data_IF_586316172914
#
_entry.id   IF_586316172914
#
_cell.length_a   1.000
_cell.length_b   1.000
_cell.length_c   1.000
_cell.angle_alpha   90.00
_cell.angle_beta   90.00
_cell.angle_gamma   90.00
#
_symmetry.space_group_name_H-M   'P 1'
#
loop_
_entity.id
_entity.type
_entity.pdbx_description
1 polymer ?
#
# COMPACT_ATOMS: atom_id res chain seq x y z
N UNK A 1 -2.06 2.16 37.55
CA UNK A 1 -3.05 1.24 38.19
C UNK A 1 -2.33 -0.03 38.19
N UNK A 2 -2.78 -0.85 39.29
CA UNK A 2 -2.29 -1.62 39.82
C UNK A 2 -2.96 -2.48 39.41
N UNK A 3 -2.15 -3.95 38.93
CA UNK A 3 -2.46 -4.89 38.35
C UNK A 3 -3.93 -5.46 39.27
N UNK A 4 -4.90 -6.29 38.82
CA UNK A 4 -5.72 -6.63 40.36
C UNK A 4 -5.03 -7.85 40.70
N UNK A 5 -5.02 -8.38 41.79
CA UNK A 5 -4.47 -9.81 42.29
C UNK A 5 -4.98 -10.95 41.57
N UNK A 6 -4.10 -11.46 41.49
CA UNK A 6 -4.20 -12.97 40.56
C UNK A 6 -5.46 -13.65 41.21
N UNK A 7 -6.49 -13.42 39.88
CA UNK A 7 -7.70 -14.29 40.84
C UNK A 7 -7.23 -15.73 40.69
N UNK A 8 -7.06 -16.66 41.73
CA UNK A 8 -6.69 -17.50 42.35
C UNK A 8 -6.72 -18.86 40.72
N UNK A 9 -5.33 -19.13 40.44
CA UNK A 9 -5.36 -20.78 39.62
C UNK A 9 -4.91 -20.76 38.49
N UNK A 10 -5.10 -19.61 38.01
CA UNK A 10 -4.78 -19.22 36.39
C UNK A 10 -3.42 -18.92 35.95
N UNK A 11 -2.75 -20.26 35.18
CA UNK A 11 -1.15 -19.85 34.85
C UNK A 11 -1.07 -18.80 33.71
N UNK A 12 -0.21 -17.66 34.59
CA UNK A 12 -0.13 -16.20 33.41
C UNK A 12 0.38 -16.43 32.19
N UNK A 13 1.30 -17.60 32.07
CA UNK A 13 1.53 -17.46 30.40
C UNK A 13 0.51 -18.21 29.77
N UNK A 14 -0.79 -18.81 30.58
CA UNK A 14 -1.72 -19.03 29.88
C UNK A 14 -2.68 -18.01 29.02
N UNK A 15 -2.61 -17.27 29.98
CA UNK A 15 -3.62 -15.93 30.14
C UNK A 15 -3.42 -15.47 29.02
N UNK A 16 -1.61 -14.62 28.80
CA UNK A 16 -1.09 -14.27 27.67
C UNK A 16 -0.95 -14.97 26.69
N UNK A 17 -0.87 -16.26 26.59
CA UNK A 17 -1.34 -17.41 25.34
C UNK A 17 -2.90 -16.76 24.28
N UNK A 18 -3.80 -16.60 25.40
CA UNK A 18 -5.13 -16.46 24.90
C UNK A 18 -5.61 -15.45 24.14
N UNK A 19 -4.76 -13.73 24.95
CA UNK A 19 -4.58 -12.76 24.94
C UNK A 19 -4.05 -12.56 23.38
N UNK A 20 -2.93 -12.83 23.31
CA UNK A 20 -1.96 -13.40 21.75
C UNK A 20 -2.89 -14.03 21.34
N UNK A 21 -3.09 -15.26 20.74
CA UNK A 21 -4.24 -15.99 20.23
C UNK A 21 -5.50 -15.18 19.43
N UNK A 22 -6.02 -14.22 20.13
CA UNK A 22 -7.16 -13.45 20.00
C UNK A 22 -6.94 -12.14 19.13
N UNK A 23 -5.64 -11.52 19.62
CA UNK A 23 -5.35 -10.56 18.83
C UNK A 23 -4.44 -11.19 17.31
N UNK A 24 -4.36 -12.32 16.95
CA UNK A 24 -3.79 -13.19 15.74
C UNK A 24 -4.62 -13.24 15.44
N UNK A 25 -5.63 -14.02 15.95
CA UNK A 25 -6.76 -14.12 14.81
C UNK A 25 -7.89 -13.19 14.48
N UNK A 26 -8.01 -12.04 15.79
CA UNK A 26 -8.78 -10.67 14.91
C UNK A 26 -8.04 -10.11 14.02
N UNK A 27 -6.14 -9.97 13.79
CA UNK A 27 -5.58 -9.22 12.90
C UNK A 27 -5.58 -10.02 11.14
N UNK A 28 -5.60 -11.35 11.39
CA UNK A 28 -6.17 -12.00 10.27
C UNK A 28 -7.36 -11.95 9.53
N UNK A 29 -8.17 -12.03 10.43
CA UNK A 29 -9.71 -11.59 9.84
C UNK A 29 -10.02 -10.24 9.27
N UNK A 30 -9.08 -9.11 9.95
CA UNK A 30 -9.43 -7.59 9.64
C UNK A 30 -8.92 -7.72 8.41
N UNK A 31 -7.41 -8.05 8.34
CA UNK A 31 -6.39 -7.95 7.35
C UNK A 31 -6.93 -8.48 6.02
N UNK A 32 -7.33 -9.72 5.94
CA UNK A 32 -8.32 -10.45 4.96
C UNK A 32 -9.27 -9.50 3.95
N UNK A 33 -10.02 -8.74 4.37
CA UNK A 33 -11.09 -7.91 4.23
C UNK A 33 -10.51 -6.36 3.99
N UNK A 34 -9.71 -6.02 4.78
CA UNK A 34 -8.61 -4.78 4.56
C UNK A 34 -8.29 -4.54 3.37
N UNK A 35 -7.75 -5.89 2.92
CA UNK A 35 -6.78 -5.99 1.55
C UNK A 35 -7.84 -5.61 0.34
N UNK A 36 -8.84 -6.22 0.57
CA UNK A 36 -9.56 -6.33 -0.51
C UNK A 36 -10.14 -5.03 -0.65
N UNK A 37 -10.64 -3.65 0.65
CA UNK A 37 -10.44 -2.34 0.58
C UNK A 37 -9.66 -2.01 0.21
N UNK A 38 -8.75 -1.79 0.17
CA UNK A 38 -7.06 -1.17 0.46
C UNK A 38 -6.99 -1.26 -1.68
N UNK A 39 -6.93 -2.14 -1.98
CA UNK A 39 -6.86 -2.73 -3.72
C UNK A 39 -8.23 -2.00 -4.15
N UNK A 40 -9.18 -1.91 -3.43
CA UNK A 40 -10.24 -0.77 -4.10
C UNK A 40 -10.79 0.47 -3.69
N UNK A 41 -9.15 0.90 -2.99
CA UNK A 41 -9.41 2.17 -2.14
C UNK A 41 -10.39 2.80 -1.84
N UNK A 42 -10.82 1.60 -0.97
CA UNK A 42 -12.38 1.94 -0.21
C UNK A 42 -11.49 1.89 1.53
N UNK A 43 -10.63 2.30 1.44
CA UNK A 43 -9.51 1.77 3.05
C UNK A 43 -10.62 3.16 4.15
N UNK A 44 -10.83 4.16 3.65
CA UNK A 44 -12.17 4.93 4.92
C UNK A 44 -12.90 4.37 4.93
N UNK A 45 -13.86 3.41 4.49
CA UNK A 45 -15.07 2.65 4.98
C UNK A 45 -15.02 1.86 6.23
N UNK A 46 -13.68 1.52 6.21
CA UNK A 46 -13.41 0.40 7.34
C UNK A 46 -13.32 1.65 8.84
N UNK A 47 -12.85 2.68 8.57
CA UNK A 47 -13.14 3.60 9.91
C UNK A 47 -14.87 4.33 9.65
N UNK A 48 -15.06 4.27 8.82
CA UNK A 48 -16.12 5.28 9.16
C UNK A 48 -17.43 3.95 9.87
N UNK A 49 -17.26 2.39 9.33
CA UNK A 49 -17.94 1.60 9.68
C UNK A 49 -17.84 1.54 11.64
N UNK A 50 -16.20 1.31 12.04
CA UNK A 50 -15.57 1.43 13.12
C UNK A 50 -16.53 2.17 14.05
N UNK A 51 -16.40 3.43 13.73
CA UNK A 51 -17.05 4.55 14.72
C UNK A 51 -18.60 4.34 14.24
N UNK A 52 -19.25 4.49 13.32
CA UNK A 52 -20.62 4.27 13.07
C UNK A 52 -21.86 2.93 14.03
N UNK A 53 -21.09 2.55 13.98
CA UNK A 53 -22.50 1.04 15.15
C UNK A 53 -22.39 1.46 16.12
N UNK A 54 -21.98 2.75 17.11
CA UNK A 54 -21.97 3.10 18.60
C UNK A 54 -23.80 3.41 18.77
N UNK A 55 -24.47 3.80 17.70
CA UNK A 55 -26.23 4.26 17.93
C UNK A 55 -26.42 2.32 18.16
N UNK A 56 -26.51 1.68 17.61
CA UNK A 56 -26.75 0.24 17.27
C UNK A 56 -26.46 -0.53 18.95
N UNK A 57 -25.20 -0.29 19.17
CA UNK A 57 -24.56 -0.63 20.62
C UNK A 57 -26.05 0.20 21.57
N UNK A 58 -25.92 1.01 21.58
CA UNK A 58 -26.21 1.93 22.39
C UNK A 58 -28.00 1.27 22.63
N UNK A 59 -28.61 1.68 21.18
CA UNK A 59 -29.97 1.08 21.12
C UNK A 59 -30.06 -0.30 22.16
N UNK A 60 -29.27 -1.29 21.47
CA UNK A 60 -29.20 -2.56 22.11
C UNK A 60 -29.23 -2.52 23.35
N UNK A 61 -28.20 -1.85 24.44
CA UNK A 61 -28.24 -2.01 25.84
C UNK A 61 -29.10 -1.40 26.18
N UNK A 62 -29.95 -0.35 25.96
CA UNK A 62 -31.31 0.49 26.40
C UNK A 62 -32.30 -0.49 26.41
N UNK A 63 -32.17 -1.50 25.05
CA UNK A 63 -33.09 -2.49 24.90
C UNK A 63 -33.02 -4.03 26.10
N UNK A 64 -32.22 -3.80 26.98
CA UNK A 64 -31.62 -4.57 28.32
C UNK A 64 -30.52 -5.52 27.78
N UNK A 65 -29.88 -5.72 26.49
CA UNK A 65 -28.65 -6.21 26.20
C UNK A 65 -27.81 -5.74 26.87
N UNK A 66 -27.10 -7.53 27.49
CA UNK A 66 -25.50 -7.02 28.27
C UNK A 66 -24.66 -6.87 27.39
N UNK A 67 -23.97 -6.18 27.58
CA UNK A 67 -22.38 -5.58 26.80
C UNK A 67 -21.91 -7.04 26.67
N UNK A 68 -20.88 -7.04 25.53
CA UNK A 68 -20.98 -8.59 24.28
C UNK A 68 -21.58 -9.31 24.49
N UNK A 69 -23.47 -9.35 24.83
CA UNK A 69 -24.18 -10.17 23.97
C UNK A 69 -24.70 -10.52 22.36
N UNK A 70 -25.03 -11.09 22.15
CA UNK A 70 -25.61 -11.95 21.38
C UNK A 70 -26.39 -10.25 20.54
N UNK A 71 -27.11 -10.36 21.46
CA UNK A 71 -28.16 -8.90 20.97
C UNK A 71 -27.66 -7.54 20.20
N UNK A 72 -26.88 -7.14 21.34
CA UNK A 72 -25.41 -5.90 20.90
C UNK A 72 -24.78 -6.10 19.87
N UNK A 73 -24.60 -7.54 19.71
CA UNK A 73 -23.55 -8.10 18.55
C UNK A 73 -24.37 -7.45 17.07
N UNK A 74 -25.82 -8.30 17.08
CA UNK A 74 -26.51 -7.94 16.12
C UNK A 74 -26.91 -6.57 16.02
N UNK A 75 -27.15 -6.15 17.05
CA UNK A 75 -27.24 -4.37 16.62
C UNK A 75 -26.10 -3.89 15.76
N UNK A 76 -25.12 -4.02 16.36
CA UNK A 76 -23.85 -3.23 15.80
C UNK A 76 -23.57 -3.38 14.73
N UNK A 77 -23.91 -5.13 14.14
CA UNK A 77 -23.71 -4.87 12.84
C UNK A 77 -24.98 -4.67 11.59
N UNK A 78 -26.08 -4.43 11.92
CA UNK A 78 -27.29 -3.89 11.77
C UNK A 78 -26.92 -2.10 11.70
N UNK A 79 -26.12 -1.60 12.62
CA UNK A 79 -25.90 0.04 12.85
C UNK A 79 -24.79 0.03 11.49
N UNK A 80 -23.50 -1.14 11.52
CA UNK A 80 -23.04 -0.77 9.86
C UNK A 80 -23.37 -1.41 8.91
N UNK A 81 -24.38 -1.90 8.61
CA UNK A 81 -25.05 -2.15 7.64
C UNK A 81 -26.03 -1.23 6.95
N UNK A 82 -27.15 -0.46 7.80
CA UNK A 82 -27.75 1.02 8.17
C UNK A 82 -26.56 2.12 7.26
N UNK A 83 -25.42 1.94 8.01
CA UNK A 83 -24.03 2.81 7.23
C UNK A 83 -23.33 2.57 6.03
N UNK A 84 -23.03 1.46 5.59
CA UNK A 84 -22.85 1.08 4.42
C UNK A 84 -24.24 1.43 3.49
N UNK A 85 -25.48 0.90 3.63
CA UNK A 85 -26.42 1.23 2.66
C UNK A 85 -26.90 2.95 2.56
N UNK A 86 -25.85 3.81 3.31
CA UNK A 86 -26.79 5.30 3.51
C UNK A 86 -25.42 5.89 2.78
N UNK A 87 -24.33 5.14 2.92
CA UNK A 87 -22.98 6.22 2.19
C UNK A 87 -23.26 5.22 0.81
N UNK A 88 -23.68 4.42 0.19
CA UNK A 88 -23.85 3.73 -0.79
C UNK A 88 -25.62 4.72 -1.44
N UNK A 89 -26.59 5.11 -0.96
CA UNK A 89 -27.56 5.86 -1.28
C UNK A 89 -26.98 7.15 -1.71
N UNK A 90 -25.94 7.81 -1.23
CA UNK A 90 -25.63 8.75 -0.99
C UNK A 90 -24.76 9.00 -2.39
N UNK A 91 -23.97 8.26 -2.34
CA UNK A 91 -23.20 7.87 -4.11
C UNK A 91 -23.94 7.65 -4.81
N UNK A 92 -25.13 6.87 -5.14
CA UNK A 92 -25.78 6.63 -6.37
C UNK A 92 -27.07 7.74 -6.47
N UNK A 93 -27.38 8.21 -5.31
CA UNK A 93 -28.49 9.17 -5.40
C UNK A 93 -27.67 10.45 -5.12
N UNK A 94 -27.36 10.93 -4.73
CA UNK A 94 -26.90 12.73 -4.69
C UNK A 94 -25.26 12.74 -5.05
N UNK A 95 -24.92 11.77 -6.00
CA UNK A 95 -23.71 11.33 -7.06
C UNK A 95 -22.58 12.17 -6.18
N UNK A 96 -22.39 11.87 -4.64
CA UNK A 96 -21.03 12.29 -4.06
C UNK A 96 -20.03 11.63 -4.06
N UNK A 97 -18.82 12.04 -3.72
CA UNK A 97 -17.94 10.89 -3.91
C UNK A 97 -17.57 10.43 -2.81
N UNK A 98 -16.94 8.96 -2.38
CA UNK A 98 -17.27 7.61 -1.67
C UNK A 98 -17.02 8.47 -0.77
N UNK A 99 -15.83 9.02 -0.66
CA UNK A 99 -15.01 9.26 0.96
C UNK A 99 -16.21 10.64 1.25
N UNK A 100 -16.78 11.52 0.65
CA UNK A 100 -17.01 12.45 1.32
C UNK A 100 -18.66 12.01 1.74
N UNK A 101 -19.43 10.76 0.86
CA UNK A 101 -20.76 10.22 1.78
C UNK A 101 -19.85 9.69 2.89
N UNK A 102 -19.28 8.81 2.93
CA UNK A 102 -18.93 8.07 3.52
C UNK A 102 -18.52 8.72 5.36
N UNK A 103 -17.85 10.24 5.30
CA UNK A 103 -17.83 11.01 5.89
C UNK A 103 -18.68 11.59 6.60
N UNK A 104 -20.03 11.97 5.55
CA UNK A 104 -21.78 12.53 6.15
C UNK A 104 -21.87 11.44 6.92
N UNK A 105 -22.12 10.26 6.43
CA UNK A 105 -22.95 9.35 7.47
C UNK A 105 -22.14 8.87 8.22
N UNK A 106 -20.87 8.64 8.42
CA UNK A 106 -20.22 8.52 9.85
C UNK A 106 -20.08 9.12 11.26
N UNK A 107 -19.81 10.25 10.26
CA UNK A 107 -20.75 11.84 11.67
C UNK A 107 -21.81 12.33 12.19
N UNK A 108 -22.63 11.36 11.40
CA UNK A 108 -24.43 11.60 11.71
C UNK A 108 -24.53 10.29 12.40
N UNK A 109 -23.62 9.29 12.07
CA UNK A 109 -24.61 8.12 13.11
C UNK A 109 -23.14 7.90 14.31
N UNK A 110 -22.17 8.66 14.40
CA UNK A 110 -21.35 9.03 15.91
C UNK A 110 -21.96 10.08 16.61
N UNK A 111 -22.32 10.45 16.13
CA UNK A 111 -23.31 12.29 16.79
C UNK A 111 -24.48 12.08 17.37
N UNK A 112 -24.94 10.83 16.35
CA UNK A 112 -26.48 10.24 16.73
C UNK A 112 -26.18 9.18 18.19
N UNK A 113 -25.35 8.29 17.75
CA UNK A 113 -24.66 7.83 19.06
C UNK A 113 -24.02 8.48 20.20
N UNK A 114 -23.36 9.27 20.27
CA UNK A 114 -23.24 10.10 21.44
C UNK A 114 -24.67 10.89 22.23
N UNK A 115 -25.27 11.61 21.06
CA UNK A 115 -26.64 12.15 22.21
C UNK A 115 -27.86 11.06 22.48
N UNK A 116 -27.52 9.52 22.47
CA UNK A 116 -28.22 8.66 22.52
C UNK A 116 -27.55 8.09 23.97
N UNK A 117 -26.36 8.48 24.07
CA UNK A 117 -25.51 7.51 25.11
C UNK A 117 -26.06 8.85 26.38
N UNK A 118 -26.08 10.39 26.01
CA UNK A 118 -26.02 11.06 26.66
C UNK A 118 -27.85 11.48 27.08
N UNK A 119 -28.78 10.91 26.24
CA UNK A 119 -30.32 11.02 26.63
C UNK A 119 -30.55 9.76 27.44
N UNK A 120 -29.66 8.56 27.52
CA UNK A 120 -29.41 7.80 28.48
C UNK A 120 -29.66 7.76 30.00
N UNK A 121 -29.30 9.26 29.91
CA UNK A 121 -28.51 9.95 31.50
C UNK A 121 -27.52 8.66 32.16
N UNK A 122 -27.11 9.09 33.77
CA UNK A 122 -26.27 8.48 34.33
C UNK A 122 -27.02 7.15 34.77
N UNK A 123 -27.84 6.88 34.50
CA UNK A 123 -28.70 5.53 35.12
C UNK A 123 -27.87 4.34 34.39
N UNK A 124 -27.41 4.29 32.85
CA UNK A 124 -26.81 3.46 32.21
C UNK A 124 -25.85 2.88 31.91
N UNK A 125 -24.63 3.36 33.20
CA UNK A 125 -23.13 3.66 32.78
C UNK A 125 -22.70 3.14 31.86
N UNK A 126 -23.05 3.66 30.77
CA UNK A 126 -22.63 3.03 29.41
C UNK A 126 -21.62 4.18 29.05
N UNK A 127 -20.09 4.10 29.63
CA UNK A 127 -19.13 5.04 28.87
C UNK A 127 -18.62 4.54 27.96
N UNK A 128 -18.93 5.56 26.69
CA UNK A 128 -18.81 5.30 25.64
C UNK A 128 -16.89 4.69 25.57
N UNK A 129 -15.85 5.50 25.95
CA UNK A 129 -14.68 5.19 26.24
C UNK A 129 -14.20 3.32 26.46
N UNK A 130 -15.04 3.62 27.12
CA UNK A 130 -15.27 1.56 27.58
C UNK A 130 -15.60 0.80 26.60
N UNK A 131 -16.64 1.29 26.02
CA UNK A 131 -17.27 0.58 24.44
C UNK A 131 -15.87 0.47 23.27
N UNK A 132 -15.60 2.19 23.24
CA UNK A 132 -14.62 1.57 21.79
C UNK A 132 -13.12 1.30 22.12
N UNK A 133 -13.24 1.30 23.56
CA UNK A 133 -11.38 1.05 24.02
C UNK A 133 -11.10 -0.63 23.74
N UNK A 134 -12.21 -1.65 23.53
CA UNK A 134 -11.23 -2.62 23.90
C UNK A 134 -9.90 -2.89 24.68
N UNK A 135 -9.95 -4.62 25.49
CA UNK A 135 -8.79 -4.55 26.31
C UNK A 135 -8.46 -6.12 26.18
N UNK A 136 -7.33 -6.63 25.30
CA UNK A 136 -6.61 -7.70 25.34
C UNK A 136 -6.41 -8.39 26.48
N UNK A 137 -6.29 -7.42 27.65
CA UNK A 137 -6.02 -7.87 28.63
C UNK A 137 -7.17 -8.83 29.77
N UNK A 138 -8.33 -8.15 29.35
CA UNK A 138 -9.52 -8.75 29.82
C UNK A 138 -10.25 -9.99 28.91
N UNK A 139 -9.87 -10.15 28.03
CA UNK A 139 -10.28 -11.21 27.50
C UNK A 139 -10.08 -12.66 27.57
N UNK A 140 -9.42 -13.13 28.52
CA UNK A 140 -9.30 -14.53 28.89
C UNK A 140 -10.00 -14.64 30.08
N UNK A 141 -10.46 -13.47 31.06
CA UNK A 141 -11.89 -13.70 31.94
C UNK A 141 -12.90 -13.78 31.49
N UNK A 142 -13.72 -13.14 30.07
CA UNK A 142 -14.76 -13.70 29.32
C UNK A 142 -14.67 -15.07 28.88
N UNK A 143 -15.09 -16.07 29.16
CA UNK A 143 -14.70 -17.73 29.24
C UNK A 143 -16.03 -18.25 28.68
N UNK A 144 -16.46 -18.98 28.28
CA UNK A 144 -17.49 -19.98 27.27
C UNK A 144 -16.87 -21.31 27.29
N UNK A 145 -17.49 -22.13 28.16
CA UNK A 145 -17.24 -23.70 27.92
C UNK A 145 -18.47 -24.15 26.59
N UNK A 146 -17.06 -24.64 26.04
CA UNK A 146 -17.11 -25.42 24.84
C UNK A 146 -16.54 -26.67 25.26
N UNK A 147 -17.41 -27.85 25.33
CA UNK A 147 -17.08 -29.09 24.65
C UNK A 147 -15.98 -29.55 26.54
N UNK A 148 -16.45 -29.31 27.41
CA UNK A 148 -15.42 -29.39 28.49
C UNK A 148 -14.33 -28.22 28.85
N UNK A 149 -14.25 -27.43 27.88
CA UNK A 149 -13.31 -26.47 28.28
C UNK A 149 -13.78 -25.22 28.01
N UNK A 150 -12.79 -24.15 29.02
CA UNK A 150 -12.93 -23.00 29.16
C UNK A 150 -12.51 -22.33 28.02
N UNK A 151 -13.22 -21.73 27.03
CA UNK A 151 -12.15 -20.73 25.61
C UNK A 151 -13.01 -19.42 26.25
N UNK A 152 -11.62 -18.27 25.70
CA UNK A 152 -12.38 -16.59 25.67
C UNK A 152 -13.61 -16.67 24.45
N UNK A 153 -14.61 -16.16 24.67
CA UNK A 153 -15.67 -15.22 23.94
C UNK A 153 -15.11 -14.93 22.78
N UNK A 154 -14.27 -13.85 23.14
CA UNK A 154 -13.81 -13.09 21.89
C UNK A 154 -12.74 -14.39 20.73
N UNK A 155 -11.96 -14.98 21.16
CA UNK A 155 -11.46 -15.72 20.76
C UNK A 155 -12.36 -16.65 19.76
N UNK A 156 -13.74 -17.29 20.57
CA UNK A 156 -14.33 -18.15 19.42
C UNK A 156 -15.15 -16.92 18.43
N UNK A 157 -15.24 -16.18 18.90
CA UNK A 157 -16.63 -14.97 17.74
C UNK A 157 -15.56 -14.64 16.86
N UNK A 158 -14.18 -14.47 17.07
CA UNK A 158 -12.87 -14.09 16.05
C UNK A 158 -12.84 -14.95 15.03
N UNK A 159 -12.49 -16.13 15.87
CA UNK A 159 -11.97 -17.46 15.00
C UNK A 159 -12.90 -17.69 14.18
N UNK A 160 -14.79 -17.94 14.35
CA UNK A 160 -15.92 -18.27 13.66
C UNK A 160 -15.95 -16.94 12.17
N UNK A 161 -15.61 -15.97 12.82
CA UNK A 161 -15.67 -15.28 11.43
C UNK A 161 -14.33 -15.13 10.86
N UNK A 162 -13.28 -15.35 10.82
CA UNK A 162 -11.71 -15.52 10.39
C UNK A 162 -12.73 -17.00 9.44
N UNK A 163 -12.84 -17.69 10.06
CA UNK A 163 -13.51 -18.52 9.08
C UNK A 163 -14.49 -18.40 7.87
N UNK A 164 -15.38 -17.95 8.06
CA UNK A 164 -16.33 -17.65 7.23
C UNK A 164 -15.93 -16.53 6.20
N UNK A 165 -15.31 -15.45 6.85
CA UNK A 165 -14.65 -14.55 6.02
C UNK A 165 -13.66 -15.51 5.37
N UNK A 166 -12.69 -15.91 5.38
CA UNK A 166 -11.53 -16.94 4.36
C UNK A 166 -12.50 -17.90 3.43
N UNK A 167 -13.48 -18.77 3.55
CA UNK A 167 -14.55 -19.22 2.89
C UNK A 167 -15.32 -18.48 2.27
N UNK A 168 -15.66 -17.06 2.71
CA UNK A 168 -16.33 -16.40 1.56
C UNK A 168 -15.73 -15.58 0.84
N UNK A 169 -14.43 -15.14 1.27
CA UNK A 169 -13.09 -14.48 0.16
C UNK A 169 -12.97 -15.43 -0.64
N UNK A 170 -12.28 -17.08 -0.10
CA UNK A 170 -12.24 -17.62 -1.56
C UNK A 170 -13.13 -18.17 -1.98
N UNK A 171 -14.46 -18.44 -1.84
CA UNK A 171 -15.43 -18.68 -3.02
C UNK A 171 -15.80 -17.49 -3.67
N UNK A 172 -15.41 -16.44 -3.22
CA UNK A 172 -16.10 -14.97 -4.26
C UNK A 172 -14.78 -14.43 -4.71
N UNK A 173 -13.12 -15.21 -4.71
CA UNK A 173 -12.33 -14.73 -4.78
C UNK A 173 -11.83 -13.84 -6.38
N UNK A 174 -12.43 -15.13 -7.52
CA UNK A 174 -12.52 -14.92 -8.72
C UNK A 174 -13.15 -13.28 -9.20
N UNK A 175 -14.74 -13.21 -9.00
CA UNK A 175 -15.61 -12.38 -8.64
C UNK A 175 -14.62 -10.92 -8.12
N UNK A 176 -14.22 -10.77 -6.98
CA UNK A 176 -13.75 -9.81 -5.91
C UNK A 176 -12.22 -9.51 -6.98
N UNK A 177 -11.11 -10.34 -7.29
CA UNK A 177 -10.47 -9.81 -8.47
C UNK A 177 -10.65 -9.41 -9.31
N UNK A 178 -11.75 -9.74 -10.17
CA UNK A 178 -12.10 -9.17 -11.36
C UNK A 178 -12.66 -7.91 -11.67
N UNK A 179 -13.85 -7.69 -10.06
CA UNK A 179 -14.50 -6.18 -10.05
C UNK A 179 -13.93 -5.37 -9.30
N UNK A 180 -12.32 -5.61 -8.85
CA UNK A 180 -11.86 -4.70 -8.14
C UNK A 180 -10.60 -3.83 -9.02
N UNK A 181 -10.28 -4.72 -10.16
CA UNK A 181 -9.87 -3.92 -11.51
C UNK A 181 -9.98 -3.37 -12.35
N UNK A 182 -11.51 -4.16 -12.64
CA UNK A 182 -12.16 -3.33 -13.79
C UNK A 182 -13.71 -3.66 -13.68
N UNK A 183 -14.08 -2.82 -13.25
CA UNK A 183 -15.70 -2.77 -12.84
C UNK A 183 -16.62 -2.65 -13.86
N UNK A 184 -15.90 -2.06 -14.87
CA UNK A 184 -16.77 -1.52 -16.26
C UNK A 184 -16.62 -2.29 -16.99
N UNK A 185 -15.73 -3.49 -17.41
CA UNK A 185 -15.60 -4.57 -17.97
C UNK A 185 -16.69 -5.62 -17.02
N UNK A 186 -16.39 -5.78 -15.68
CA UNK A 186 -17.31 -6.69 -14.92
C UNK A 186 -18.91 -6.24 -15.11
N UNK A 187 -19.44 -5.13 -15.28
CA UNK A 187 -20.67 -5.17 -15.81
C UNK A 187 -21.09 -5.49 -16.97
N UNK A 188 -19.94 -4.94 -17.94
CA UNK A 188 -20.13 -5.39 -19.44
C UNK A 188 -20.48 -6.91 -19.67
N UNK A 189 -19.60 -7.78 -18.63
CA UNK A 189 -19.77 -9.13 -18.32
C UNK A 189 -21.55 -9.57 -17.80
N UNK A 190 -21.78 -8.59 -17.61
CA UNK A 190 -23.37 -9.38 -16.44
C UNK A 190 -22.90 -9.31 -15.23
N UNK A 191 -21.70 -9.52 -14.66
CA UNK A 191 -21.41 -9.26 -13.52
C UNK A 191 -21.84 -8.32 -12.21
N UNK A 192 -22.81 -8.90 -10.80
CA UNK A 192 -22.99 -8.09 -10.25
C UNK A 192 -22.62 -7.37 -9.36
N UNK A 193 -21.36 -6.41 -10.35
CA UNK A 193 -20.66 -5.43 -9.33
C UNK A 193 -21.22 -4.98 -8.16
N UNK A 194 -22.49 -4.41 -7.66
CA UNK A 194 -23.02 -3.93 -6.59
C UNK A 194 -23.07 -4.94 -5.34
N UNK A 195 -23.86 -5.92 -6.07
CA UNK A 195 -23.76 -7.13 -4.63
C UNK A 195 -22.63 -7.76 -4.15
N UNK A 196 -21.44 -7.86 -4.85
CA UNK A 196 -20.13 -8.12 -4.62
C UNK A 196 -19.49 -7.42 -3.90
N UNK A 197 -19.87 -6.02 -3.91
CA UNK A 197 -19.45 -4.35 -3.50
C UNK A 197 -20.05 -4.51 -2.17
N UNK A 198 -21.34 -4.76 -2.24
CA UNK A 198 -22.30 -4.78 -0.86
C UNK A 198 -21.99 -5.83 -0.02
N UNK A 199 -21.21 -7.30 -0.59
CA UNK A 199 -21.17 -8.12 0.26
C UNK A 199 -20.04 -7.66 1.02
N UNK A 200 -18.70 -7.65 0.45
CA UNK A 200 -17.41 -7.11 0.77
C UNK A 200 -17.69 -6.05 1.86
N UNK A 201 -18.26 -5.13 1.88
CA UNK A 201 -18.77 -3.89 2.96
C UNK A 201 -19.67 -5.16 4.21
N UNK A 202 -20.04 -5.29 3.86
CA UNK A 202 -20.94 -6.57 4.95
C UNK A 202 -20.00 -6.90 6.05
N UNK A 203 -19.36 -7.97 5.08
CA UNK A 203 -17.88 -8.78 5.30
C UNK A 203 -17.20 -7.62 6.39
N UNK A 204 -16.92 -6.38 6.10
CA UNK A 204 -15.77 -5.67 6.85
C UNK A 204 -17.14 -5.54 7.68
N UNK A 205 -17.90 -5.01 7.36
CA UNK A 205 -18.75 -4.85 9.05
C UNK A 205 -19.04 -5.66 10.05
N UNK A 206 -18.82 -6.78 9.62
CA UNK A 206 -18.86 -8.12 10.30
C UNK A 206 -17.41 -8.56 11.10
N UNK A 207 -16.54 -8.20 10.77
CA UNK A 207 -15.19 -8.18 11.01
C UNK A 207 -15.12 -7.62 12.00
N UNK A 208 -15.27 -6.00 11.80
CA UNK A 208 -14.99 -4.81 12.67
C UNK A 208 -15.97 -4.83 13.40
N UNK A 209 -16.86 -5.75 13.54
CA UNK A 209 -17.60 -5.46 14.91
C UNK A 209 -17.02 -6.53 16.14
N UNK A 210 -16.90 -7.90 15.45
CA UNK A 210 -16.49 -8.83 16.13
C UNK A 210 -14.88 -8.89 16.38
N UNK A 211 -14.41 -7.93 16.05
CA UNK A 211 -12.92 -7.65 16.68
C UNK A 211 -12.85 -5.98 17.51
N UNK A 212 -14.20 -5.44 17.55
CA UNK A 212 -14.06 -4.36 18.20
C UNK A 212 -14.12 -4.49 19.78
N UNK A 213 -14.97 -5.69 20.21
CA UNK A 213 -14.80 -6.03 21.62
C UNK A 213 -13.31 -6.34 22.36
N UNK A 214 -12.57 -6.86 21.14
CA UNK A 214 -10.83 -7.81 21.94
C UNK A 214 -10.27 -6.15 21.88
N UNK A 215 -10.12 -5.79 20.96
CA UNK A 215 -9.30 -4.60 20.89
C UNK A 215 -9.54 -3.39 20.37
N UNK A 216 -10.52 -2.86 19.91
CA UNK A 216 -11.05 -1.30 20.00
C UNK A 216 -10.92 -1.11 18.57
N UNK A 217 -12.02 0.13 18.82
CA UNK A 217 -11.88 0.88 17.46
C UNK A 217 -10.38 1.25 16.52
N UNK A 218 -9.74 1.90 17.67
CA UNK A 218 -8.62 2.16 16.81
C UNK A 218 -7.72 1.81 15.88
N UNK A 219 -7.70 0.43 16.81
CA UNK A 219 -6.65 -0.89 16.35
C UNK A 219 -7.41 -1.34 15.48
N UNK A 220 -8.63 -1.73 15.43
CA UNK A 220 -9.16 -2.37 14.47
C UNK A 220 -8.87 -1.68 12.88
N UNK A 221 -8.84 -0.24 12.49
CA UNK A 221 -9.00 0.33 11.42
C UNK A 221 -7.52 0.15 11.18
N UNK A 222 -6.20 0.12 12.40
CA UNK A 222 -4.87 -0.12 11.91
C UNK A 222 -5.11 -1.43 11.20
N UNK A 223 -5.66 -2.41 11.91
CA UNK A 223 -5.52 -3.34 11.32
C UNK A 223 -6.20 -4.21 9.97
N UNK A 224 -6.75 -3.39 9.40
CA UNK A 224 -7.77 -3.14 8.23
C UNK A 224 -7.16 -2.64 6.98
N UNK A 225 -6.12 -1.61 7.21
CA UNK A 225 -5.99 -0.87 6.28
C UNK A 225 -4.10 -1.01 6.84
N UNK A 226 -3.39 -0.75 7.36
CA UNK A 226 -1.99 -0.86 7.51
C UNK A 226 -1.26 -2.09 6.83
N UNK A 227 -1.76 -3.41 7.67
CA UNK A 227 -0.96 -4.67 6.34
C UNK A 227 -0.72 -4.48 5.11
N UNK A 228 -2.38 -4.39 4.71
CA UNK A 228 -2.70 -4.53 3.26
C UNK A 228 -1.51 -3.51 2.64
N UNK A 229 -1.49 -1.94 3.13
CA UNK A 229 -0.97 -0.99 2.29
C UNK A 229 0.79 -1.31 2.24
N UNK A 230 0.90 -2.17 3.59
CA UNK A 230 2.44 -2.61 3.53
C UNK A 230 2.63 -3.53 2.34
N UNK A 231 1.64 -4.54 2.46
CA UNK A 231 1.56 -5.62 1.43
C UNK A 231 1.81 -5.54 -0.04
N UNK A 232 0.85 -4.79 -0.17
CA UNK A 232 1.22 -3.69 -1.84
C UNK A 232 2.63 -3.49 -1.95
N UNK A 233 3.08 -2.81 -1.37
CA UNK A 233 4.60 -2.34 -1.38
C UNK A 233 5.64 -3.82 -1.27
N UNK A 234 5.28 -4.70 -1.05
CA UNK A 234 6.36 -5.35 -1.39
C UNK A 234 5.87 -7.10 -2.09
N UNK A 235 4.71 -7.02 -2.70
CA UNK A 235 4.05 -7.99 -3.61
C UNK A 235 3.13 -7.69 -4.22
N UNK A 236 3.40 -8.08 -5.80
CA UNK A 236 2.26 -7.55 -6.78
C UNK A 236 0.88 -7.98 -7.24
N UNK A 237 0.93 -9.75 -7.14
CA UNK A 237 0.07 -10.61 -7.08
C UNK A 237 -1.04 -10.34 -5.41
N UNK A 238 -2.20 -9.97 -5.77
CA UNK A 238 -3.32 -10.08 -4.84
C UNK A 238 -3.84 -11.25 -4.42
N UNK A 239 -3.44 -12.42 -4.18
CA UNK A 239 -3.26 -13.41 -3.39
C UNK A 239 -2.11 -13.44 -2.59
N UNK A 240 -1.08 -13.01 -3.27
CA UNK A 240 0.39 -13.08 -2.15
C UNK A 240 -0.24 -11.77 -1.36
N UNK A 241 -0.76 -10.92 -1.58
CA UNK A 241 -0.90 -9.31 -0.80
C UNK A 241 -1.84 -9.62 0.28
N UNK A 242 -2.91 -10.31 0.34
CA UNK A 242 -3.76 -10.82 0.75
C UNK A 242 -2.65 -11.75 2.45
N UNK A 243 -2.29 -12.75 1.57
CA UNK A 243 -1.50 -13.70 2.25
C UNK A 243 -0.23 -12.83 3.55
N UNK A 244 0.58 -11.86 2.43
CA UNK A 244 1.56 -11.27 3.48
C UNK A 244 0.82 -10.28 4.22
N UNK A 245 -0.10 -9.97 3.76
CA UNK A 245 -1.17 -8.71 4.89
C UNK A 245 -1.13 -9.20 6.39
N UNK A 246 -1.87 -10.62 5.64
CA UNK A 246 -2.98 -11.27 7.49
C UNK A 246 -0.85 -11.89 8.38
N UNK A 247 -0.08 -11.97 7.03
CA UNK A 247 0.90 -12.54 7.77
C UNK A 247 1.91 -11.72 8.74
N UNK A 248 1.84 -10.16 8.21
CA UNK A 248 2.14 -8.84 8.68
C UNK A 248 1.43 -8.76 9.76
N UNK A 249 -0.05 -8.71 9.67
CA UNK A 249 -1.28 -8.09 10.76
C UNK A 249 -0.84 -9.13 11.71
N UNK A 250 -0.98 -10.60 11.63
CA UNK A 250 -0.70 -11.69 12.99
C UNK A 250 0.61 -11.14 13.74
N UNK A 251 2.06 -10.79 12.72
CA UNK A 251 3.08 -10.24 13.34
C UNK A 251 3.31 -9.35 14.34
N UNK A 252 2.48 -8.00 13.47
CA UNK A 252 2.78 -6.40 14.40
C UNK A 252 1.61 -7.02 15.54
N UNK A 253 0.24 -7.65 15.60
CA UNK A 253 -0.35 -8.20 16.17
C UNK A 253 0.78 -8.49 17.58
N UNK A 254 1.07 -9.47 17.44
CA UNK A 254 2.05 -10.45 18.72
C UNK A 254 3.07 -9.85 19.09
N UNK A 255 3.95 -8.90 18.29
CA UNK A 255 4.93 -7.88 18.38
C UNK A 255 4.09 -6.91 19.26
N UNK A 256 3.20 -6.03 18.90
CA UNK A 256 3.18 -4.98 19.41
C UNK A 256 2.38 -5.56 21.00
N UNK A 257 1.77 -6.56 21.18
CA UNK A 257 1.27 -7.29 22.47
C UNK A 257 2.35 -7.60 23.24
N UNK A 258 3.57 -7.99 22.80
CA UNK A 258 4.69 -8.33 23.74
C UNK A 258 5.42 -6.87 24.35
N UNK A 259 5.20 -6.12 23.58
CA UNK A 259 5.83 -4.65 23.77
C UNK A 259 5.08 -3.66 24.79
N UNK A 260 3.79 -4.32 24.29
CA UNK A 260 2.77 -3.42 25.43
C UNK A 260 3.21 -3.89 26.61
N UNK A 261 3.24 -5.62 27.08
CA UNK A 261 3.52 -6.13 28.52
C UNK A 261 4.31 -6.11 28.85
N UNK A 262 5.32 -5.69 27.70
CA UNK A 262 7.20 -5.98 28.66
C UNK A 262 7.32 -4.44 28.97
N UNK A 263 6.62 -3.17 28.34
CA UNK A 263 6.69 -1.68 28.63
C UNK A 263 5.19 -1.25 29.87
N UNK A 264 4.98 -2.15 29.59
CA UNK A 264 3.21 -1.23 30.65
C UNK A 264 2.44 -0.84 30.02
N UNK A 265 2.46 -0.21 28.78
CA UNK A 265 1.74 0.05 28.12
C UNK A 265 0.48 0.22 27.38
N UNK A 266 -0.74 1.01 26.59
CA UNK A 266 -1.46 0.33 25.94
C UNK A 266 -1.25 -0.36 24.96
N UNK A 267 -1.94 -1.98 25.16
CA UNK A 267 -2.04 -3.21 23.86
C UNK A 267 -2.14 -2.23 22.43
N UNK A 268 -3.42 -1.68 22.32
CA UNK A 268 -3.76 -1.18 20.76
C UNK A 268 -2.88 -0.13 20.67
N UNK A 269 -2.72 0.90 21.29
CA UNK A 269 -1.40 1.85 21.24
C UNK A 269 -0.38 1.05 20.57
N UNK A 270 0.37 0.23 21.39
CA UNK A 270 1.64 -0.29 21.48
C UNK A 270 1.51 -1.65 19.64
N UNK A 271 0.08 -2.17 19.37
CA UNK A 271 0.40 -2.67 18.12
C UNK A 271 0.20 -1.76 17.25
N UNK A 272 -0.76 -0.45 16.88
CA UNK A 272 -0.84 0.18 15.98
C UNK A 272 0.48 1.06 15.95
N UNK A 273 1.25 1.24 16.67
CA UNK A 273 2.82 1.58 16.63
C UNK A 273 3.45 0.44 15.73
N UNK A 274 3.63 -0.70 16.29
CA UNK A 274 4.55 -1.93 15.30
C UNK A 274 4.24 -1.96 14.57
N UNK A 275 3.07 -1.83 13.66
CA UNK A 275 2.46 -1.91 12.21
C UNK A 275 2.08 -0.97 11.28
N UNK A 276 2.69 0.23 12.03
CA UNK A 276 3.32 1.47 11.63
C UNK A 276 4.93 1.39 11.39
N UNK A 277 5.61 1.12 11.80
CA UNK A 277 6.99 0.35 11.94
C UNK A 277 6.96 -0.58 10.89
N UNK A 278 6.28 -1.13 10.78
CA UNK A 278 6.29 -2.43 10.04
C UNK A 278 5.87 -1.87 8.23
N UNK A 279 4.98 -0.77 8.01
CA UNK A 279 4.47 0.13 6.97
C UNK A 279 6.22 0.34 6.35
N UNK A 280 6.41 1.73 7.57
CA UNK A 280 7.34 2.17 7.48
C UNK A 280 8.95 1.12 6.60
N UNK A 281 9.02 0.44 7.77
CA UNK A 281 10.16 -0.18 7.03
C UNK A 281 9.75 -1.23 5.44
N UNK A 282 8.61 -1.72 5.09
CA UNK A 282 8.13 -1.94 3.61
C UNK A 282 8.37 -0.95 2.86
N UNK A 283 7.54 0.55 3.14
CA UNK A 283 7.79 1.46 2.11
C UNK A 283 9.61 1.66 1.79
N UNK A 284 10.50 1.44 3.05
CA UNK A 284 11.88 1.76 2.83
C UNK A 284 12.35 0.63 1.84
N UNK A 285 12.06 -0.85 2.51
CA UNK A 285 13.00 -1.97 2.03
C UNK A 285 12.44 -1.99 0.62
N UNK A 286 11.07 -2.21 0.38
CA UNK A 286 10.58 -3.06 -0.77
C UNK A 286 11.39 -3.26 -1.73
N UNK A 287 11.08 -3.99 -2.78
CA UNK A 287 12.26 -4.48 -4.10
C UNK A 287 12.26 -3.47 -4.97
N UNK A 288 10.84 -2.54 -5.49
CA UNK A 288 10.90 -2.30 -6.75
C UNK A 288 10.43 -0.46 -6.61
N UNK A 289 9.43 -0.42 -5.17
CA UNK A 289 9.02 0.58 -5.13
C UNK A 289 9.64 1.41 -4.18
N UNK A 290 10.34 0.75 -2.96
CA UNK A 290 11.31 0.69 -1.92
C UNK A 290 12.09 2.73 -1.81
N UNK A 291 11.83 3.23 -1.41
CA UNK A 291 12.97 4.52 -1.07
C UNK A 291 14.57 3.91 -1.35
N UNK A 292 14.84 3.35 -0.87
CA UNK A 292 16.67 2.36 -1.25
C UNK A 292 16.16 2.04 -2.75
N UNK A 293 15.21 1.03 -3.31
CA UNK A 293 14.84 0.54 -4.50
C UNK A 293 15.43 1.49 -5.39
N UNK A 294 14.52 2.72 -5.02
CA UNK A 294 14.39 4.20 -5.83
C UNK A 294 15.67 4.76 -5.93
N UNK A 295 16.26 4.57 -4.75
CA UNK A 295 17.43 5.73 -4.60
C UNK A 295 18.64 4.90 -5.54
N UNK A 296 19.03 3.45 -5.05
CA UNK A 296 19.83 3.07 -6.24
C UNK A 296 19.52 3.12 -7.51
N UNK A 297 18.62 3.09 -8.31
CA UNK A 297 17.96 2.88 -9.26
C UNK A 297 18.48 4.57 -9.67
N UNK A 298 18.56 5.45 -8.93
CA UNK A 298 18.48 7.20 -9.49
C UNK A 298 20.13 7.12 -9.47
N UNK A 299 20.88 6.26 -8.56
CA UNK A 299 22.29 6.22 -8.58
C UNK A 299 22.96 5.91 -9.24
N UNK A 300 22.34 4.75 -10.12
CA UNK A 300 22.49 3.74 -10.95
C UNK A 300 22.80 4.25 -12.48
N UNK A 301 21.28 4.78 -12.78
CA UNK A 301 21.04 5.81 -13.66
C UNK A 301 21.57 6.96 -13.87
N UNK A 302 22.08 7.56 -13.15
CA UNK A 302 22.68 9.06 -13.37
C UNK A 302 24.22 8.28 -13.24
N UNK A 303 25.27 7.46 -13.02
CA UNK A 303 26.11 6.75 -13.02
C UNK A 303 26.16 6.05 -14.56
N UNK A 304 24.96 5.78 -15.35
CA UNK A 304 25.32 5.13 -16.73
C UNK A 304 25.50 6.52 -17.44
N UNK A 305 24.45 7.39 -16.75
CA UNK A 305 24.43 8.78 -17.96
C UNK A 305 25.76 9.37 -17.96
N UNK A 306 26.49 9.55 -16.79
CA UNK A 306 28.35 10.10 -16.68
C UNK A 306 28.87 9.34 -17.15
N UNK A 307 28.83 8.29 -17.92
CA UNK A 307 29.74 7.49 -18.29
C UNK A 307 29.41 7.53 -19.99
N UNK A 308 28.52 7.31 -20.57
CA UNK A 308 27.67 7.65 -21.76
C UNK A 308 28.14 8.62 -22.05
N UNK A 309 27.76 10.00 -21.13
CA UNK A 309 27.96 11.47 -21.28
C UNK A 309 30.13 11.65 -21.89
N UNK A 310 30.31 10.84 -20.83
CA UNK A 310 31.83 11.11 -21.31
C UNK A 310 32.53 10.28 -22.40
N UNK A 311 31.45 8.87 -23.13
CA UNK A 311 32.03 8.20 -24.63
C UNK A 311 31.40 9.19 -25.42
N UNK A 312 30.10 9.88 -25.51
CA UNK A 312 29.57 10.63 -26.33
C UNK A 312 30.73 12.02 -26.48
N UNK A 313 31.10 12.88 -25.36
CA UNK A 313 31.76 13.31 -25.73
C UNK A 313 33.33 13.45 -26.15
N UNK A 314 34.23 11.92 -26.22
CA UNK A 314 35.25 11.84 -26.98
C UNK A 314 34.92 11.17 -27.91
N UNK A 315 33.76 10.90 -28.51
CA UNK A 315 33.17 10.40 -29.97
C UNK A 315 33.14 11.79 -31.02
N UNK A 316 32.30 12.94 -30.24
CA UNK A 316 32.37 13.98 -30.55
C UNK A 316 33.60 14.51 -30.87
N UNK A 317 34.60 15.05 -29.91
CA UNK A 317 35.65 15.01 -30.29
C UNK A 317 36.60 14.60 -31.26
N UNK A 318 36.70 12.79 -31.60
CA UNK A 318 37.35 12.29 -32.70
C UNK A 318 36.76 13.03 -33.94
N UNK A 319 34.92 13.23 -34.01
CA UNK A 319 34.60 13.57 -35.54
C UNK A 319 34.78 14.64 -35.55
N UNK A 320 34.83 15.68 -35.01
CA UNK A 320 35.01 17.31 -34.95
C UNK A 320 36.70 17.23 -35.46
N UNK A 321 37.65 16.42 -34.86
CA UNK A 321 39.12 16.61 -34.73
C UNK A 321 39.71 17.64 -33.95
N UNK A 322 38.37 18.03 -32.69
CA UNK A 322 39.36 18.30 -31.67
C UNK A 322 39.58 17.95 -30.36
N UNK A 323 40.53 18.61 -29.93
CA UNK A 323 41.00 17.95 -28.53
C UNK A 323 40.24 17.07 -27.66
N UNK A 324 40.86 16.53 -26.91
CA UNK A 324 39.67 15.84 -26.12
C UNK A 324 39.26 16.69 -24.84
N UNK A 325 37.48 16.19 -24.99
CA UNK A 325 37.53 17.43 -22.96
C UNK A 325 37.63 17.49 -22.00
N UNK A 326 38.21 18.28 -21.50
CA UNK A 326 38.60 18.30 -20.16
C UNK A 326 37.18 17.87 -19.24
N UNK A 327 37.05 16.61 -18.55
CA UNK A 327 36.14 16.46 -17.95
C UNK A 327 36.24 17.09 -16.63
N UNK A 328 35.45 18.35 -16.07
CA UNK A 328 35.80 19.11 -15.20
C UNK A 328 35.21 18.88 -14.10
N UNK A 329 34.45 17.86 -13.92
CA UNK A 329 33.50 17.39 -12.80
C UNK A 329 33.83 15.98 -12.13
N UNK A 330 33.99 16.11 -11.04
CA UNK A 330 34.32 14.99 -10.22
C UNK A 330 33.93 13.78 -10.99
N UNK A 331 32.68 13.70 -10.89
CA UNK A 331 31.84 13.08 -11.10
C UNK A 331 31.89 12.10 -12.97
N UNK A 332 32.67 12.76 -13.41
CA UNK A 332 32.78 12.54 -14.90
C UNK A 332 34.09 12.22 -14.39
N UNK A 333 34.94 12.36 -14.31
CA UNK A 333 36.67 11.76 -13.84
C UNK A 333 36.36 10.66 -13.06
N UNK A 334 35.83 10.29 -12.23
CA UNK A 334 35.60 9.07 -11.88
C UNK A 334 34.58 7.66 -12.89
N UNK A 335 33.85 8.11 -13.49
CA UNK A 335 33.57 7.77 -14.53
C UNK A 335 34.12 7.35 -15.64
N UNK A 336 35.29 8.59 -16.16
CA UNK A 336 36.46 7.86 -16.80
C UNK A 336 37.08 6.55 -16.52
N UNK A 337 37.48 7.35 -15.20
CA UNK A 337 38.58 6.20 -14.86
C UNK A 337 37.84 4.56 -14.67
N UNK A 338 36.33 4.49 -14.99
CA UNK A 338 35.15 3.47 -14.37
C UNK A 338 35.49 2.90 -16.12
N UNK A 339 35.80 3.74 -17.16
CA UNK A 339 35.43 3.03 -18.68
C UNK A 339 37.10 2.91 -18.76
N UNK A 340 37.85 3.46 -18.53
CA UNK A 340 39.31 2.64 -18.57
C UNK A 340 39.28 1.08 -17.60
N UNK A 341 39.09 0.78 -16.61
CA UNK A 341 39.05 -0.08 -16.03
C UNK A 341 38.03 -0.92 -16.39
N UNK A 342 37.26 -0.43 -17.25
CA UNK A 342 36.01 -1.66 -18.13
C UNK A 342 36.51 -1.78 -19.69
N UNK A 343 37.89 -0.92 -20.22
CA UNK A 343 38.55 -1.40 -21.30
C UNK A 343 37.37 -0.65 -22.32
N UNK A 344 36.84 0.44 -22.24
CA UNK A 344 35.68 1.47 -22.98
C UNK A 344 36.58 2.45 -23.37
N UNK A 345 37.97 3.00 -22.57
CA UNK A 345 38.41 4.17 -23.00
C UNK A 345 39.81 3.40 -22.66
N UNK A 346 40.54 4.39 -23.40
CA UNK A 346 42.17 4.00 -23.18
C UNK A 346 42.98 5.52 -22.94
N UNK A 347 43.96 5.20 -22.26
CA UNK A 347 44.81 6.40 -22.35
C UNK A 347 45.82 6.94 -23.29
N UNK A 348 45.94 7.89 -23.81
CA UNK A 348 46.95 8.37 -24.34
C UNK A 348 47.20 9.70 -24.31
N UNK A 349 48.08 10.31 -25.13
CA UNK A 349 49.29 11.05 -24.79
C UNK A 349 48.22 12.58 -24.18
N UNK A 350 47.40 12.96 -25.04
CA UNK A 350 46.93 13.96 -25.32
C UNK A 350 45.03 14.02 -24.55
N UNK A 351 45.43 12.63 -23.48
CA UNK A 351 44.00 12.41 -22.52
C UNK A 351 43.53 11.31 -22.91
N UNK A 352 41.81 10.84 -22.83
CA UNK A 352 41.35 9.45 -22.76
C UNK A 352 41.19 9.57 -24.59
N UNK A 353 40.93 8.28 -25.10
CA UNK A 353 40.58 8.20 -26.28
C UNK A 353 39.54 6.77 -26.25
N UNK A 354 39.10 6.79 -27.10
CA UNK A 354 37.60 5.37 -27.04
C UNK A 354 38.29 4.29 -27.71
N UNK A 355 38.00 3.19 -27.42
CA UNK A 355 38.81 2.07 -27.83
C UNK A 355 37.43 1.23 -29.07
N UNK A 356 37.72 0.22 -29.70
CA UNK A 356 36.67 -0.32 -30.74
C UNK A 356 35.04 -0.37 -29.52
N UNK A 357 35.33 -1.23 -28.53
CA UNK A 357 34.61 -1.38 -27.88
C UNK A 357 33.42 -0.04 -27.26
N UNK A 358 34.10 0.87 -26.71
CA UNK A 358 33.93 2.51 -26.44
C UNK A 358 33.30 3.25 -27.15
N UNK A 359 33.67 2.62 -28.69
CA UNK A 359 33.42 3.45 -30.16
C UNK A 359 31.71 3.18 -29.71
N UNK A 360 31.30 1.52 -30.46
CA UNK A 360 30.00 1.30 -30.09
C UNK A 360 29.31 1.73 -29.29
N UNK A 361 29.29 2.07 -28.16
CA UNK A 361 28.86 2.69 -27.17
C UNK A 361 28.18 4.03 -27.40
N UNK A 362 29.68 4.97 -27.47
CA UNK A 362 29.59 6.05 -27.91
C UNK A 362 28.77 6.26 -29.09
N UNK A 363 28.56 5.56 -30.34
CA UNK A 363 28.10 5.89 -31.21
C UNK A 363 26.20 5.51 -30.97
N UNK A 364 26.63 4.97 -30.12
CA UNK A 364 24.87 4.36 -29.90
C UNK A 364 23.71 5.85 -29.33
N UNK A 365 25.10 6.16 -28.59
CA UNK A 365 24.00 7.25 -27.78
C UNK A 365 24.49 8.55 -28.96
N UNK A 366 25.10 8.82 -29.26
CA UNK A 366 24.93 10.16 -30.21
C UNK A 366 24.21 9.67 -31.50
N UNK A 367 23.74 8.80 -32.29
CA UNK A 367 22.70 8.49 -32.79
C UNK A 367 21.32 8.54 -32.03
N UNK A 368 21.05 7.91 -30.56
CA UNK A 368 19.78 8.21 -30.25
C UNK A 368 19.57 9.66 -29.94
N UNK A 369 20.46 10.42 -29.78
CA UNK A 369 20.78 11.91 -29.63
C UNK A 369 19.94 12.66 -30.91
N UNK A 370 21.07 12.41 -32.23
CA UNK A 370 20.82 13.24 -33.51
C UNK A 370 19.39 12.40 -34.26
N UNK A 371 19.15 11.05 -33.83
CA UNK A 371 17.57 10.94 -34.23
C UNK A 371 16.31 11.73 -33.91
N UNK A 372 16.60 11.53 -31.86
CA UNK A 372 15.53 12.98 -31.53
C UNK A 372 15.20 14.42 -32.08
N UNK A 373 16.66 14.91 -32.22
CA UNK A 373 16.45 15.56 -32.63
C UNK A 373 16.47 16.11 -33.83
N UNK A 374 16.70 15.61 -34.57
CA UNK A 374 15.95 15.21 -36.56
C UNK A 374 14.15 15.05 -36.27
N UNK A 375 13.94 14.01 -35.25
CA UNK A 375 12.29 13.61 -34.88
C UNK A 375 12.24 14.81 -34.94
N UNK A 376 12.24 15.76 -33.94
CA UNK A 376 11.82 17.07 -32.78
C UNK A 376 11.58 18.07 -34.50
N UNK A 377 12.89 18.20 -35.13
CA UNK A 377 12.61 19.45 -35.74
C UNK A 377 12.10 19.22 -37.05
N UNK A 378 11.14 17.98 -37.49
CA UNK A 378 10.08 17.49 -37.88
C UNK A 378 9.12 17.77 -37.52
N UNK A 379 8.69 17.04 -36.23
CA UNK A 379 7.20 17.12 -36.38
C UNK A 379 7.03 18.52 -34.87
N UNK A 380 8.03 19.15 -34.10
CA UNK A 380 7.66 20.36 -33.47
C UNK A 380 8.35 21.74 -34.14
N UNK A 381 7.56 22.64 -33.78
CA UNK A 381 7.86 24.12 -34.43
C UNK A 381 8.78 24.53 -33.45
N UNK A 382 9.88 24.16 -33.36
CA UNK A 382 10.63 24.91 -32.14
C UNK A 382 12.38 25.50 -32.90
N UNK A 383 12.43 26.20 -32.44
CA UNK A 383 14.08 26.60 -33.04
C UNK A 383 14.73 25.94 -32.67
N UNK A 384 16.13 25.44 -33.93
CA UNK A 384 17.12 24.53 -33.63
C UNK A 384 17.89 24.89 -32.78
N UNK A 385 18.51 25.67 -32.01
CA UNK A 385 19.11 25.57 -30.66
C UNK A 385 18.36 25.76 -29.98
N UNK A 386 17.01 25.21 -29.95
CA UNK A 386 16.12 24.88 -28.52
C UNK A 386 15.84 23.35 -28.67
N UNK A 387 16.11 22.44 -29.78
CA UNK A 387 16.52 20.84 -30.15
C UNK A 387 16.92 20.07 -29.22
N UNK A 388 18.40 20.94 -28.81
CA UNK A 388 19.42 19.80 -28.08
C UNK A 388 19.03 19.29 -26.79
N UNK A 389 18.43 20.79 -25.86
CA UNK A 389 18.45 20.39 -24.28
C UNK A 389 17.52 19.33 -24.52
N UNK A 390 16.57 19.04 -24.98
CA UNK A 390 15.83 17.62 -24.49
C UNK A 390 16.27 16.52 -25.39
N UNK A 391 17.09 16.82 -26.15
CA UNK A 391 17.80 15.62 -26.82
C UNK A 391 18.67 15.11 -26.28
N UNK A 392 19.53 16.10 -25.20
CA UNK A 392 20.57 15.27 -24.12
C UNK A 392 19.79 14.89 -22.77
N UNK A 393 18.31 14.88 -22.73
CA UNK A 393 18.16 14.25 -21.91
C UNK A 393 17.61 12.89 -22.19
N UNK A 394 16.63 12.59 -23.65
CA UNK A 394 16.06 11.50 -23.97
C UNK A 394 17.06 10.85 -24.20
N UNK A 395 18.36 11.18 -25.13
CA UNK A 395 19.27 9.96 -25.65
C UNK A 395 19.66 8.64 -24.54
N UNK A 396 19.76 8.73 -23.25
CA UNK A 396 19.70 7.93 -22.14
C UNK A 396 18.84 6.94 -21.93
N UNK A 397 17.34 7.28 -22.29
CA UNK A 397 16.12 6.75 -22.44
C UNK A 397 15.67 6.04 -23.56
N UNK A 398 16.45 6.07 -24.62
CA UNK A 398 15.89 5.56 -25.55
C UNK A 398 16.11 4.21 -25.65
N UNK A 399 15.52 3.51 -25.77
CA UNK A 399 15.41 1.72 -25.92
C UNK A 399 15.49 1.56 -27.81
N UNK A 400 16.58 0.23 -27.59
CA UNK A 400 16.18 0.13 -28.97
C UNK A 400 15.24 -0.08 -30.19
N UNK A 401 14.07 -0.47 -29.69
CA UNK A 401 12.54 -0.51 -29.97
C UNK A 401 11.74 1.32 -30.43
N UNK A 402 12.49 2.18 -29.67
CA UNK A 402 12.37 3.73 -29.99
C UNK A 402 12.88 4.03 -30.84
N UNK A 403 14.32 4.15 -30.99
CA UNK A 403 15.36 3.75 -31.89
C UNK A 403 14.86 3.39 -33.12
N UNK A 404 14.48 2.44 -33.61
CA UNK A 404 14.29 2.06 -34.56
C UNK A 404 12.88 2.40 -35.47
N UNK A 405 11.97 2.98 -34.60
CA UNK A 405 10.76 3.57 -34.90
C UNK A 405 11.07 4.97 -35.36
N UNK A 406 11.71 5.80 -34.94
CA UNK A 406 12.13 6.93 -34.73
C UNK A 406 12.94 6.85 -36.00
N UNK A 407 13.89 5.95 -37.17
CA UNK A 407 14.86 5.83 -38.28
C UNK A 407 13.43 5.66 -39.03
N UNK A 408 12.23 4.51 -38.83
CA UNK A 408 11.65 3.86 -39.30
C UNK A 408 10.73 5.58 -40.48
N UNK A 409 10.89 6.40 -39.26
CA UNK A 409 9.54 7.76 -38.86
C UNK A 409 10.36 8.64 -40.14
N UNK A 410 11.89 8.47 -39.93
CA UNK A 410 12.37 9.93 -40.55
C UNK A 410 12.93 9.26 -41.97
N UNK A 411 13.24 8.33 -42.26
CA UNK A 411 13.54 7.66 -43.41
C UNK A 411 15.55 7.07 -43.22
N UNK A 412 15.57 6.76 -44.37
CA UNK A 412 17.05 6.25 -44.69
C UNK A 412 18.33 8.13 -45.18
N UNK A 413 19.06 7.81 -44.13
CA UNK A 413 20.11 8.93 -44.43
C UNK A 413 19.04 10.32 -44.38
N UNK A 414 18.55 10.67 -43.28
CA UNK A 414 18.32 11.41 -42.23
C UNK A 414 19.94 11.98 -41.46
N UNK A 415 19.70 13.94 -41.76
CA UNK A 415 20.59 14.23 -41.22
C UNK A 415 20.04 14.85 -39.92
N UNK A 416 20.62 15.16 -39.05
CA UNK A 416 20.38 16.15 -37.96
C UNK A 416 20.03 17.76 -38.37
N UNK A 417 18.92 18.61 -37.43
CA UNK A 417 18.80 19.71 -37.78
C UNK A 417 20.50 20.64 -38.23
N UNK A 418 21.48 20.51 -37.58
CA UNK A 418 22.63 20.87 -37.79
C UNK A 418 23.71 20.28 -38.96
N UNK A 419 23.00 19.20 -39.97
CA UNK A 419 23.12 18.95 -40.76
C UNK A 419 24.29 17.91 -40.76
N UNK A 420 24.69 17.36 -39.11
CA UNK A 420 25.40 16.00 -39.16
C UNK A 420 24.81 14.91 -39.30
N UNK A 421 25.59 13.83 -40.12
CA UNK A 421 25.36 12.53 -40.33
C UNK A 421 24.76 11.73 -38.76
N UNK A 422 23.88 11.22 -39.25
CA UNK A 422 23.52 9.95 -38.00
C UNK A 422 23.82 8.81 -38.42
N UNK A 423 24.95 8.72 -37.40
CA UNK A 423 25.85 7.11 -37.53
C UNK A 423 25.21 5.80 -37.83
N UNK A 424 25.66 4.64 -37.81
CA UNK A 424 24.91 3.64 -38.50
C UNK A 424 24.69 2.85 -36.97
N UNK A 425 23.79 1.99 -37.59
CA UNK A 425 23.30 1.04 -36.43
C UNK A 425 25.12 -0.05 -36.37
N UNK A 426 25.12 0.41 -35.01
CA UNK A 426 26.45 -0.78 -34.70
C UNK A 426 26.09 -2.14 -34.37
#
# INVERSE_FOLDING_TARGET
>A
MTLPPAAAGGDPLAMHGWALATAAVTAAACSLVGTLLVVRRMSLLGDAIAHAVLPGIVIAVLAGGRPGGPLVFVAAVAAALVTVWLTQALKSGAGLAEDAGAGLVFTTMFALGVALVTAAGRGAHIDAACILGGDLTFVPFDTVAVAGRELPRAFLTGGLVLVLLAVAAWATWKLQVFTAFDAAAARAAGLPVAAVTAGLLAATAVATVASFQAVGAILVVALLVVPAAAAELLVRRLHHVALVAMLLAVVGACLGYLAAWRWSVNEAGAIAVVLGLEYLAAAVLAPEDGLVARGLAAVRFGWRVACEDVLAALWRSEESGAPPPRVATLRGRLAGLALWAGGDVARAAAGWRLTPRGRKVAEMVVRSHRLWEAWLGRHVDLPVDHLHPPAEWIEHHLGTALRQRLEADLGIGASDPHGSEIPPEA
#
